data_IF_252833656773
#
_entry.id   IF_252833656773
#
_cell.length_a   1.000
_cell.length_b   1.000
_cell.length_c   1.000
_cell.angle_alpha   90.00
_cell.angle_beta   90.00
_cell.angle_gamma   90.00
#
_symmetry.space_group_name_H-M   'P 1'
#
loop_
_entity.id
_entity.type
_entity.pdbx_description
1 polymer ?
#
# COMPACT_ATOMS: atom_id res chain seq x y z
N UNK A 1 -14.58 30.06 16.33
CA UNK A 1 -13.17 30.40 15.19
C UNK A 1 -11.85 30.21 15.59
N UNK A 2 -11.90 30.76 16.91
CA UNK A 2 -10.72 30.95 18.01
C UNK A 2 -9.34 29.83 17.94
N UNK A 3 -10.31 28.74 18.22
CA UNK A 3 -9.42 27.31 18.22
C UNK A 3 -9.02 26.83 17.38
N UNK A 4 -9.44 27.24 15.37
CA UNK A 4 -9.26 26.83 14.68
C UNK A 4 -7.68 27.34 13.92
N UNK A 5 -7.55 28.62 15.01
CA UNK A 5 -6.04 29.40 14.00
C UNK A 5 -5.02 28.95 15.59
N UNK A 6 -5.22 28.14 16.54
CA UNK A 6 -4.99 27.91 17.49
C UNK A 6 -3.79 26.27 16.67
N UNK A 7 -4.93 25.69 16.44
CA UNK A 7 -4.60 24.46 15.50
C UNK A 7 -3.13 24.65 14.52
N UNK A 8 -3.70 25.41 13.03
CA UNK A 8 -2.79 25.96 12.91
C UNK A 8 -1.52 26.54 13.21
N UNK A 9 -0.86 26.97 14.33
CA UNK A 9 0.00 28.13 14.90
C UNK A 9 0.73 27.14 15.54
N UNK A 10 0.47 25.83 15.92
CA UNK A 10 1.13 24.83 16.53
C UNK A 10 1.72 23.82 14.97
N UNK A 11 1.34 24.05 13.80
CA UNK A 11 1.82 22.85 12.80
C UNK A 11 3.64 23.45 12.70
N UNK A 12 4.10 21.95 12.96
CA UNK A 12 5.71 21.64 12.68
C UNK A 12 6.17 21.43 11.63
N UNK A 13 7.35 21.37 10.80
CA UNK A 13 7.47 20.80 10.09
C UNK A 13 7.54 19.37 9.84
N UNK A 14 7.93 18.66 11.24
CA UNK A 14 8.28 17.25 11.53
C UNK A 14 6.65 16.19 11.48
N UNK A 15 5.60 17.17 11.31
CA UNK A 15 4.09 16.42 10.92
C UNK A 15 4.48 16.44 9.52
N UNK A 16 4.78 16.94 8.60
CA UNK A 16 4.71 16.98 6.90
C UNK A 16 4.92 15.20 6.46
N UNK A 17 5.55 14.49 6.98
CA UNK A 17 5.93 13.07 6.20
C UNK A 17 4.80 12.35 7.15
N UNK A 18 4.15 12.06 8.21
CA UNK A 18 3.37 11.44 8.48
C UNK A 18 1.92 12.17 7.70
N UNK A 19 1.81 13.11 7.14
CA UNK A 19 0.54 13.83 6.86
C UNK A 19 0.76 13.47 5.62
N UNK A 20 1.73 13.72 4.88
CA UNK A 20 1.64 12.79 3.64
C UNK A 20 1.61 11.47 3.20
N UNK A 21 2.19 10.46 4.45
CA UNK A 21 1.93 9.23 4.02
C UNK A 21 -0.16 8.95 3.93
N UNK A 22 -0.30 9.59 5.29
CA UNK A 22 -2.19 9.57 5.62
C UNK A 22 -2.63 9.92 4.05
N UNK A 23 -2.43 11.04 3.32
CA UNK A 23 -3.22 11.29 2.32
C UNK A 23 -2.71 10.71 0.95
N UNK A 24 -1.85 10.17 1.14
CA UNK A 24 -1.28 8.80 -0.05
C UNK A 24 -2.17 7.78 0.34
N UNK A 25 -2.53 7.33 1.44
CA UNK A 25 -3.40 6.41 1.92
C UNK A 25 -5.05 6.56 1.42
N UNK A 26 -5.12 7.54 2.14
CA UNK A 26 -6.44 8.00 1.43
C UNK A 26 -7.57 8.04 0.44
N UNK A 27 -5.84 8.11 -0.96
CA UNK A 27 -5.98 8.55 -1.85
C UNK A 27 -6.08 7.18 -2.43
N UNK A 28 -4.80 6.36 -1.99
CA UNK A 28 -5.21 4.61 -2.91
C UNK A 28 -5.92 4.02 -2.41
N UNK A 29 -7.06 3.79 -1.11
CA UNK A 29 -8.22 3.62 -0.55
C UNK A 29 -9.36 3.66 -1.97
N UNK A 30 -9.55 5.21 -2.08
CA UNK A 30 -10.60 5.55 -3.32
C UNK A 30 -9.90 4.65 -5.32
N UNK A 31 -8.98 4.94 -5.43
CA UNK A 31 -8.57 4.10 -6.17
C UNK A 31 -8.39 2.56 -6.89
N UNK A 32 -8.55 2.01 -5.06
CA UNK A 32 -8.27 0.42 -5.10
C UNK A 32 -9.87 -0.08 -5.44
N UNK A 33 -11.15 0.54 -4.98
CA UNK A 33 -12.13 0.11 -5.04
C UNK A 33 -12.59 0.37 -6.42
N UNK A 34 -12.48 1.59 -7.01
CA UNK A 34 -12.70 1.58 -8.75
C UNK A 34 -11.71 0.87 -9.30
N UNK A 35 -10.18 0.64 -9.56
CA UNK A 35 -9.27 -0.32 -10.07
C UNK A 35 -9.77 -1.90 -9.67
N UNK A 36 -10.14 -2.70 -8.48
CA UNK A 36 -10.55 -3.70 -8.48
C UNK A 36 -11.71 -3.80 -9.63
N UNK A 37 -12.73 -3.02 -9.32
CA UNK A 37 -13.88 -3.33 -10.39
C UNK A 37 -13.17 -3.81 -11.63
N UNK A 38 -12.48 -2.53 -12.15
CA UNK A 38 -11.88 -2.62 -13.68
C UNK A 38 -10.83 -3.72 -13.98
N UNK A 39 -9.99 -4.20 -12.84
CA UNK A 39 -8.92 -5.29 -13.07
C UNK A 39 -10.07 -6.26 -13.14
N UNK A 40 -10.76 -6.44 -12.34
CA UNK A 40 -11.66 -7.77 -12.31
C UNK A 40 -12.16 -7.98 -14.10
N UNK A 41 -13.00 -6.83 -14.30
CA UNK A 41 -13.27 -7.21 -15.47
C UNK A 41 -12.68 -6.92 -16.94
N UNK A 42 -11.20 -6.83 -16.82
CA UNK A 42 -10.41 -6.44 -17.64
C UNK A 42 -9.57 -7.43 -17.97
N UNK A 43 -9.31 -8.63 -16.55
CA UNK A 43 -8.36 -9.68 -16.41
C UNK A 43 -9.93 -11.02 -16.32
N UNK A 44 -10.52 -10.82 -16.44
CA UNK A 44 -11.72 -11.42 -16.49
C UNK A 44 -11.53 -12.68 -15.07
N UNK A 45 -11.30 -12.00 -13.90
CA UNK A 45 -11.10 -12.46 -12.65
C UNK A 45 -12.87 -12.80 -11.57
N UNK A 46 -12.61 -14.14 -11.72
CA UNK A 46 -13.96 -14.71 -10.78
C UNK A 46 -14.38 -13.33 -9.60
N UNK A 47 -15.15 -13.35 -8.75
CA UNK A 47 -15.58 -12.66 -8.03
C UNK A 47 -15.34 -13.22 -6.35
N UNK A 48 -15.13 -14.70 -6.74
CA UNK A 48 -14.39 -15.54 -5.54
C UNK A 48 -13.45 -15.74 -5.11
N UNK A 49 -12.33 -15.23 -6.01
CA UNK A 49 -11.34 -15.01 -5.96
C UNK A 49 -10.45 -13.63 -5.54
N UNK A 50 -11.74 -12.80 -6.16
CA UNK A 50 -10.91 -11.44 -5.45
C UNK A 50 -11.65 -11.06 -3.59
N UNK A 51 -12.53 -12.15 -3.69
CA UNK A 51 -12.82 -12.22 -2.14
C UNK A 51 -11.77 -12.65 -1.52
N UNK A 52 -11.38 -13.97 -1.74
CA UNK A 52 -10.59 -14.74 -0.94
C UNK A 52 -9.22 -14.13 -0.70
N UNK A 53 -8.68 -13.63 -2.04
CA UNK A 53 -7.67 -11.99 -2.12
C UNK A 53 -7.60 -11.26 -1.35
N UNK A 54 -9.10 -10.55 -0.98
CA UNK A 54 -9.09 -9.20 0.14
C UNK A 54 -9.02 -9.82 1.55
N UNK A 55 -9.13 -11.06 1.87
CA UNK A 55 -8.75 -11.91 2.88
C UNK A 55 -7.57 -11.71 3.16
N UNK A 56 -6.61 -12.45 2.32
CA UNK A 56 -5.04 -12.50 2.28
C UNK A 56 -4.56 -10.64 2.18
N UNK A 57 -4.87 -9.91 1.39
CA UNK A 57 -4.30 -8.98 1.57
C UNK A 57 -4.66 -7.79 2.88
N UNK A 58 -5.71 -8.48 3.50
CA UNK A 58 -5.53 -7.75 5.14
C UNK A 58 -4.66 -8.72 5.86
N UNK A 59 -3.77 -9.73 5.56
CA UNK A 59 -3.31 -9.99 6.82
C UNK A 59 -1.70 -9.20 7.43
N UNK A 60 -0.69 -8.62 6.01
CA UNK A 60 -0.16 -7.33 6.52
C UNK A 60 0.00 -6.49 7.69
N UNK A 61 -1.62 -5.90 8.07
CA UNK A 61 -2.46 -5.14 8.87
C UNK A 61 -2.12 -6.22 10.34
N UNK A 62 -2.33 -7.18 9.99
CA UNK A 62 -2.29 -8.21 11.43
C UNK A 62 -1.16 -7.73 11.80
N UNK A 63 0.14 -8.01 11.51
CA UNK A 63 1.59 -7.89 11.32
C UNK A 63 1.77 -6.55 12.11
N UNK A 64 0.96 -5.27 12.45
CA UNK A 64 1.22 -3.93 12.42
C UNK A 64 1.92 -3.90 14.06
N UNK A 65 1.44 -5.10 14.64
CA UNK A 65 1.99 -5.14 15.75
C UNK A 65 3.02 -5.14 16.51
N UNK A 66 3.45 -6.29 15.34
CA UNK A 66 4.83 -7.01 15.95
C UNK A 66 5.91 -6.52 14.88
N UNK A 67 5.29 -5.65 13.65
CA UNK A 67 6.49 -4.42 12.94
C UNK A 67 6.60 -3.86 14.04
N UNK A 68 5.82 -3.08 14.74
CA UNK A 68 5.98 -1.61 15.42
C UNK A 68 7.10 -2.05 16.65
N UNK A 69 6.62 -3.07 17.21
CA UNK A 69 8.06 -3.30 18.32
C UNK A 69 9.44 -3.68 17.13
N UNK A 70 9.40 -3.97 16.28
CA UNK A 70 10.34 -4.31 15.46
C UNK A 70 11.06 -2.89 15.05
N UNK A 71 10.40 -2.01 14.51
CA UNK A 71 10.49 -0.46 14.14
C UNK A 71 11.16 0.26 15.61
N UNK A 72 10.67 0.05 16.70
CA UNK A 72 10.88 0.50 18.26
C UNK A 72 12.78 -0.27 18.02
N UNK A 73 12.82 -1.70 17.88
CA UNK A 73 14.68 -2.15 18.01
C UNK A 73 15.18 -1.11 16.82
N UNK A 74 14.62 -1.15 15.80
CA UNK A 74 15.32 -0.94 14.30
C UNK A 74 15.51 0.78 14.48
N UNK A 75 15.01 1.74 15.41
CA UNK A 75 14.50 3.07 15.34
C UNK A 75 15.63 3.89 14.50
N UNK A 76 16.79 3.31 14.67
CA UNK A 76 18.09 4.14 13.77
C UNK A 76 18.14 3.98 12.80
N UNK A 77 16.96 3.20 11.88
CA UNK A 77 17.10 2.88 10.48
C UNK A 77 15.80 2.81 10.17
N UNK A 78 14.72 3.92 10.67
CA UNK A 78 13.34 4.22 10.35
C UNK A 78 13.15 4.74 8.82
N UNK A 79 14.51 5.56 8.33
CA UNK A 79 14.35 6.37 7.44
C UNK A 79 14.44 4.81 5.85
N UNK A 80 15.20 3.98 6.46
CA UNK A 80 15.42 2.78 5.75
C UNK A 80 14.24 2.01 5.39
N UNK A 81 13.38 1.79 6.50
CA UNK A 81 11.95 1.17 6.23
C UNK A 81 11.10 2.17 5.61
N UNK A 82 11.03 3.09 5.50
CA UNK A 82 10.16 4.06 4.84
C UNK A 82 10.82 3.83 3.41
N UNK A 83 11.96 4.02 3.26
CA UNK A 83 12.35 3.83 1.70
C UNK A 83 11.79 2.36 1.21
N UNK A 84 12.33 1.66 1.81
CA UNK A 84 12.08 0.13 1.34
C UNK A 84 10.59 -0.11 1.27
N UNK A 85 9.75 0.37 1.70
CA UNK A 85 8.20 0.54 2.26
C UNK A 85 7.21 1.24 0.49
N UNK A 86 8.08 1.92 0.85
CA UNK A 86 7.92 3.07 -0.58
C UNK A 86 8.30 1.92 -2.02
N UNK A 87 9.17 1.48 -2.11
CA UNK A 87 9.91 0.62 -3.54
C UNK A 87 8.96 -0.79 -3.31
N UNK A 88 9.02 -1.17 -2.15
CA UNK A 88 7.32 -2.43 -2.51
C UNK A 88 6.09 -1.60 -2.71
N UNK A 89 5.77 -0.82 -2.62
CA UNK A 89 4.61 0.03 -3.16
C UNK A 89 5.07 0.13 -4.81
N UNK A 90 5.80 0.92 -5.09
CA UNK A 90 6.28 1.26 -6.31
C UNK A 90 6.37 -0.14 -7.41
N UNK A 91 6.71 -1.23 -6.54
CA UNK A 91 6.98 -2.53 -7.47
C UNK A 91 5.75 -2.77 -7.82
N UNK A 92 4.75 -2.95 -6.89
CA UNK A 92 3.43 -3.27 -6.88
C UNK A 92 2.75 -2.30 -8.14
N UNK A 93 2.77 -1.09 -7.95
CA UNK A 93 2.28 -0.60 -9.44
C UNK A 93 3.28 -0.51 -10.43
N UNK A 94 4.21 -1.02 -10.53
CA UNK A 94 5.03 -1.21 -11.87
C UNK A 94 4.46 -2.62 -12.32
N UNK A 95 4.03 -3.69 -11.40
CA UNK A 95 3.76 -4.70 -11.56
C UNK A 95 2.83 -4.67 -12.42
N UNK A 96 1.35 -3.80 -11.88
CA UNK A 96 0.21 -3.66 -12.18
C UNK A 96 -0.42 -3.24 -13.60
N UNK A 97 0.74 -2.42 -14.06
CA UNK A 97 0.89 -1.35 -14.86
C UNK A 97 1.41 -2.20 -16.10
N UNK A 98 2.43 -2.98 -16.05
CA UNK A 98 3.19 -3.92 -17.24
C UNK A 98 1.81 -4.71 -17.40
N UNK A 99 1.07 -5.37 -16.20
CA UNK A 99 -0.13 -6.14 -16.49
C UNK A 99 -1.07 -5.72 -17.26
N UNK A 100 -1.35 -4.43 -17.13
CA UNK A 100 -2.93 -4.18 -18.07
C UNK A 100 -1.59 -3.57 -19.35
N UNK A 101 -0.89 -3.27 -19.47
CA UNK A 101 -0.47 -2.78 -21.05
C UNK A 101 0.56 -3.36 -21.71
N UNK A 102 1.23 -5.00 -21.06
CA UNK A 102 1.71 -6.20 -21.77
C UNK A 102 0.77 -7.23 -21.08
N UNK A 103 -0.40 -7.55 -21.53
CA UNK A 103 -1.17 -8.37 -20.63
C UNK A 103 -0.85 -9.60 -21.52
N UNK A 104 -0.62 -10.02 -23.03
CA UNK A 104 -0.01 -10.81 -23.53
C UNK A 104 1.27 -11.76 -23.50
N UNK A 105 2.40 -10.75 -22.93
CA UNK A 105 3.61 -11.27 -22.82
C UNK A 105 3.96 -11.77 -21.70
N UNK A 106 2.86 -11.02 -20.30
CA UNK A 106 2.85 -11.10 -18.78
C UNK A 106 2.11 -12.62 -19.07
N UNK A 107 0.96 -12.80 -19.32
CA UNK A 107 0.84 -14.24 -19.52
C UNK A 107 1.30 -15.30 -19.67
N UNK A 108 2.09 -14.87 -20.75
CA UNK A 108 3.63 -15.78 -21.51
C UNK A 108 4.15 -16.44 -20.14
N UNK A 109 4.78 -15.53 -18.73
CA UNK A 109 5.39 -16.51 -18.15
C UNK A 109 4.92 -16.43 -17.41
N UNK A 110 3.73 -16.16 -16.24
CA UNK A 110 2.75 -16.87 -15.02
C UNK A 110 1.39 -16.28 -15.94
N UNK A 111 0.64 -16.91 -15.07
CA UNK A 111 -1.32 -16.62 -14.95
C UNK A 111 -1.21 -15.36 -14.41
N UNK A 112 -2.22 -14.65 -15.22
CA UNK A 112 -3.08 -13.44 -15.28
C UNK A 112 -3.35 -13.23 -13.30
N UNK A 113 -3.59 -14.19 -12.88
CA UNK A 113 -4.00 -14.39 -11.64
C UNK A 113 -2.97 -14.20 -10.71
N UNK A 114 -1.53 -15.22 -10.91
CA UNK A 114 -0.88 -14.91 -10.04
C UNK A 114 0.25 -13.63 -9.77
N UNK A 115 -0.19 -12.59 -11.10
CA UNK A 115 0.78 -11.74 -11.30
C UNK A 115 -0.19 -10.46 -10.85
N UNK A 116 -1.78 -10.21 -10.53
CA UNK A 116 -2.59 -9.56 -9.84
C UNK A 116 -1.96 -10.31 -8.28
N UNK A 117 -2.12 -10.85 -8.14
CA UNK A 117 -2.09 -10.88 -6.58
C UNK A 117 -0.43 -11.00 -6.11
N UNK A 118 0.72 -11.33 -6.53
CA UNK A 118 1.60 -10.72 -6.56
C UNK A 118 2.03 -9.33 -6.07
N UNK A 119 0.73 -8.25 -7.13
CA UNK A 119 0.87 -7.19 -7.11
C UNK A 119 0.13 -6.71 -5.72
N UNK A 120 -0.61 -7.16 -5.89
CA UNK A 120 -1.98 -6.63 -4.60
C UNK A 120 -1.57 -7.44 -3.21
N UNK A 121 -0.46 -8.43 -3.14
CA UNK A 121 -0.14 -8.43 -1.56
C UNK A 121 0.92 -7.56 -1.27
N UNK A 122 1.87 -7.46 -2.28
CA UNK A 122 3.03 -6.06 -1.93
C UNK A 122 2.61 -5.05 -1.58
N UNK A 123 1.57 -4.49 -2.17
CA UNK A 123 1.01 -2.81 -1.87
C UNK A 123 0.98 -3.00 -0.43
N UNK A 124 0.08 -3.55 0.32
CA UNK A 124 0.10 -3.05 1.69
C UNK A 124 1.23 -3.98 2.27
N UNK A 125 2.23 -4.40 2.33
CA UNK A 125 2.98 -4.87 2.78
C UNK A 125 3.74 -3.44 2.55
N UNK A 126 4.02 -2.80 1.84
CA UNK A 126 4.79 -1.68 1.86
C UNK A 126 3.98 -0.39 2.46
N UNK A 127 2.65 -0.39 2.56
CA UNK A 127 1.91 0.54 3.14
C UNK A 127 2.27 0.35 4.51
N UNK A 128 2.35 -0.97 5.05
CA UNK A 128 2.08 -1.48 6.64
C UNK A 128 3.45 -1.03 7.10
N UNK A 129 4.57 -0.96 6.44
CA UNK A 129 5.72 -0.43 6.63
C UNK A 129 6.07 0.74 7.08
N UNK A 130 5.35 1.31 6.13
CA UNK A 130 5.57 2.96 6.49
C UNK A 130 4.67 3.53 7.25
N UNK A 131 3.46 2.89 7.57
CA UNK A 131 2.42 3.05 8.67
C UNK A 131 3.17 3.33 9.92
N UNK A 132 3.72 1.71 10.23
CA UNK A 132 3.94 1.56 11.63
C UNK A 132 5.54 2.57 12.06
N UNK A 133 6.17 3.11 11.10
CA UNK A 133 7.26 4.18 10.90
C UNK A 133 6.47 5.53 11.38
N UNK A 134 5.40 5.73 10.62
CA UNK A 134 4.70 6.78 10.99
C UNK A 134 3.82 6.99 12.05
N UNK A 135 3.43 6.27 12.76
CA UNK A 135 2.99 5.80 14.21
C UNK A 135 4.02 6.05 15.05
N UNK A 136 5.10 5.35 15.10
CA UNK A 136 5.79 5.65 15.97
C UNK A 136 6.78 7.00 16.51
#
# INVERSE_FOLDING_TARGET
>A
MKNFYKIFGSFKFSFVPPLMIYLAAGVSGITNIVGLFFVKEYLDLSAVFLAGLGFWAGLPWVLKMPLGHLVDILWKFKSILVILGALVMAASSIIMFFLIQYKSEMIAIFNAETWFVISTLLAPIGFVLQDVVADA
#
